data_IF_862572205237
#
_entry.id   IF_862572205237
#
_cell.length_a   1.000
_cell.length_b   1.000
_cell.length_c   1.000
_cell.angle_alpha   90.00
_cell.angle_beta   90.00
_cell.angle_gamma   90.00
#
_symmetry.space_group_name_H-M   'P 1'
#
loop_
_entity.id
_entity.type
_entity.pdbx_description
1 polymer ?
#
# COMPACT_ATOMS: atom_id res chain seq x y z
N UNK A 1 12.00 18.33 -8.78
CA UNK A 1 12.46 16.98 -9.45
C UNK A 1 11.81 15.78 -8.46
N UNK A 2 11.09 14.58 -8.98
CA UNK A 2 10.83 13.56 -7.81
C UNK A 2 12.04 12.78 -8.24
N UNK A 3 12.95 12.67 -7.13
CA UNK A 3 14.00 12.14 -7.02
C UNK A 3 13.86 10.48 -6.42
N UNK A 4 14.19 9.11 -7.45
CA UNK A 4 14.07 7.99 -7.08
C UNK A 4 15.00 7.73 -6.36
N UNK A 5 14.77 6.67 -5.19
CA UNK A 5 15.93 5.61 -4.22
C UNK A 5 15.71 4.53 -4.29
N UNK A 6 16.92 3.58 -3.97
CA UNK A 6 16.67 2.23 -3.87
C UNK A 6 17.73 1.87 -2.39
N UNK A 7 16.65 0.93 -2.08
CA UNK A 7 16.95 0.11 -1.14
C UNK A 7 17.01 -1.14 -1.24
N UNK A 8 17.54 -2.00 -0.55
CA UNK A 8 17.83 -3.24 -0.30
C UNK A 8 17.05 -3.81 1.07
N UNK A 9 15.82 -4.79 0.96
CA UNK A 9 15.25 -5.32 2.39
C UNK A 9 15.22 -6.89 2.27
N UNK A 10 14.78 -7.63 3.39
CA UNK A 10 15.03 -8.59 3.21
C UNK A 10 14.17 -9.72 2.03
N UNK A 11 13.74 -8.88 1.99
CA UNK A 11 12.36 -9.98 0.92
C UNK A 11 12.88 -9.25 -0.55
N UNK A 12 14.19 -8.39 -0.75
CA UNK A 12 14.17 -8.15 -2.20
C UNK A 12 14.32 -6.06 -1.96
N UNK A 13 14.10 -5.93 -3.32
CA UNK A 13 15.01 -4.50 -3.57
C UNK A 13 13.63 -3.43 -3.85
N UNK A 14 13.31 -2.69 -3.22
CA UNK A 14 12.59 -1.02 -3.61
C UNK A 14 13.14 -0.53 -3.89
N UNK A 15 12.09 0.10 -4.60
CA UNK A 15 12.47 1.69 -5.04
C UNK A 15 11.15 3.04 -4.48
N UNK A 16 11.56 4.06 -4.03
CA UNK A 16 11.01 4.70 -3.14
C UNK A 16 11.14 6.17 -3.95
N UNK A 17 10.82 7.15 -3.43
CA UNK A 17 10.97 8.91 -3.58
C UNK A 17 11.12 9.34 -2.33
N UNK A 18 12.39 10.49 -2.95
CA UNK A 18 12.72 11.24 -2.59
C UNK A 18 11.44 12.96 -2.62
N UNK A 19 10.80 13.41 -1.54
CA UNK A 19 10.18 14.17 -1.44
C UNK A 19 10.11 14.98 -0.05
N UNK A 20 10.05 16.17 -0.28
CA UNK A 20 10.45 16.96 0.91
C UNK A 20 11.47 16.76 2.23
N UNK A 21 12.71 16.33 1.74
CA UNK A 21 13.67 15.84 2.46
C UNK A 21 13.74 14.51 3.20
N UNK A 22 12.18 13.97 2.63
CA UNK A 22 11.85 12.44 3.16
C UNK A 22 12.31 11.51 2.25
N UNK A 23 12.58 10.20 2.50
CA UNK A 23 11.89 9.22 2.02
C UNK A 23 10.99 8.31 2.12
N UNK A 24 9.94 8.39 0.92
CA UNK A 24 8.63 7.93 1.18
C UNK A 24 8.82 6.79 0.31
N UNK A 25 8.09 5.67 0.77
CA UNK A 25 7.73 4.48 0.16
C UNK A 25 6.61 3.62 0.32
N UNK A 26 5.74 3.26 -0.83
CA UNK A 26 4.29 3.65 -0.47
C UNK A 26 4.07 2.56 -1.19
N UNK A 27 3.21 1.18 -0.81
CA UNK A 27 2.76 -0.28 -1.16
C UNK A 27 3.30 -1.26 -1.19
N UNK A 28 4.65 -1.14 -0.31
CA UNK A 28 5.21 -2.53 -0.20
C UNK A 28 4.53 -3.48 0.60
N UNK A 29 4.25 -4.42 -0.06
CA UNK A 29 4.01 -5.73 0.37
C UNK A 29 4.37 -6.62 1.83
N UNK A 30 3.73 -6.96 3.00
CA UNK A 30 4.13 -7.20 4.37
C UNK A 30 3.49 -8.49 4.13
N UNK A 31 2.28 -9.08 4.02
CA UNK A 31 1.65 -10.32 3.77
C UNK A 31 1.56 -10.84 1.81
N UNK A 32 1.30 -11.83 1.98
CA UNK A 32 0.11 -12.22 1.01
C UNK A 32 -0.91 -11.76 0.91
N UNK A 33 -1.93 -11.52 -0.29
CA UNK A 33 -3.29 -11.26 -0.10
C UNK A 33 -3.94 -12.05 0.39
N UNK A 34 -5.06 -11.96 1.06
CA UNK A 34 -6.14 -12.92 2.18
C UNK A 34 -7.03 -13.01 0.63
N UNK A 35 -6.92 -13.38 -0.28
CA UNK A 35 -8.04 -13.73 -1.03
C UNK A 35 -8.19 -15.33 -1.30
N UNK A 36 -9.27 -15.67 -2.54
CA UNK A 36 -9.28 -16.73 -2.12
C UNK A 36 -8.96 -17.98 -0.93
N UNK A 37 -8.36 -19.03 -0.88
CA UNK A 37 -8.36 -20.05 0.46
C UNK A 37 -7.80 -19.23 1.20
N UNK A 38 -6.74 -18.03 1.17
CA UNK A 38 -5.78 -17.19 2.21
C UNK A 38 -7.36 -16.42 2.80
N UNK A 39 -8.33 -15.96 2.16
CA UNK A 39 -9.63 -15.31 3.10
C UNK A 39 -9.47 -15.88 4.78
N UNK A 40 -10.10 -15.42 5.44
CA UNK A 40 -10.67 -16.09 6.99
C UNK A 40 -9.59 -16.79 7.57
N UNK A 41 -8.39 -16.59 6.78
CA UNK A 41 -6.96 -17.35 7.83
C UNK A 41 -6.00 -16.55 8.04
N UNK A 42 -5.16 -16.31 9.11
CA UNK A 42 -3.98 -16.02 9.55
C UNK A 42 -3.15 -15.25 8.38
N UNK A 43 -2.40 -14.02 8.32
CA UNK A 43 -2.05 -13.52 7.57
C UNK A 43 -0.50 -14.31 7.31
N UNK A 44 -0.26 -14.46 6.39
CA UNK A 44 0.97 -15.16 5.47
C UNK A 44 1.80 -14.11 5.33
N UNK A 45 3.41 -13.76 5.78
CA UNK A 45 4.59 -13.14 5.74
C UNK A 45 5.06 -13.30 4.41
N UNK A 46 4.66 -12.27 3.29
CA UNK A 46 5.38 -12.49 1.87
C UNK A 46 7.16 -11.88 2.43
N UNK A 47 7.76 -13.15 2.22
CA UNK A 47 9.38 -12.82 2.33
C UNK A 47 10.00 -12.41 0.95
N UNK A 48 9.74 -12.51 -0.12
CA UNK A 48 10.20 -12.45 -1.34
C UNK A 48 9.61 -11.72 -2.62
N UNK A 49 10.30 -11.20 -3.40
CA UNK A 49 9.73 -10.76 -4.50
C UNK A 49 10.57 -10.92 -5.69
N UNK A 50 10.82 -11.02 -6.77
CA UNK A 50 11.56 -11.61 -8.01
C UNK A 50 12.39 -9.74 -8.52
N UNK A 51 11.38 -9.23 -8.45
CA UNK A 51 12.15 -8.37 -9.38
C UNK A 51 11.92 -7.01 -8.52
N UNK A 52 13.00 -5.61 -8.47
CA UNK A 52 12.72 -4.53 -7.86
C UNK A 52 11.09 -3.99 -8.07
N UNK A 53 10.53 -3.68 -6.92
CA UNK A 53 9.34 -3.26 -6.22
C UNK A 53 9.12 -1.64 -6.26
N UNK A 54 8.54 -1.05 -7.15
CA UNK A 54 8.25 0.18 -7.31
C UNK A 54 7.29 0.41 -6.21
N UNK A 55 7.93 1.40 -5.07
CA UNK A 55 6.66 2.18 -4.32
C UNK A 55 6.93 3.11 -3.75
N UNK A 56 6.12 3.93 -5.19
CA UNK A 56 5.74 5.33 -5.19
C UNK A 56 4.00 5.38 -5.18
N UNK A 57 3.40 4.35 -5.14
CA UNK A 57 2.19 4.52 -5.70
C UNK A 57 1.79 3.79 -4.19
N UNK A 58 -0.02 4.60 -3.82
CA UNK A 58 -0.64 3.30 -2.81
C UNK A 58 -1.23 2.16 -3.68
N UNK A 59 -1.66 1.33 -3.04
CA UNK A 59 -2.22 -0.18 -3.25
C UNK A 59 -3.59 -0.19 -3.13
N UNK A 60 -4.39 -1.31 -3.25
CA UNK A 60 -5.60 -0.95 -3.01
C UNK A 60 -6.00 -0.98 -1.54
N UNK A 61 -7.15 -0.64 -0.97
CA UNK A 61 -7.39 -0.72 0.10
C UNK A 61 -8.36 -1.67 0.28
N UNK A 62 -8.81 -2.10 1.78
CA UNK A 62 -9.49 -3.08 1.96
C UNK A 62 -10.92 -2.88 1.35
N UNK A 63 -11.99 -3.72 1.40
CA UNK A 63 -13.44 -3.51 0.62
C UNK A 63 -13.71 -2.62 2.08
N UNK A 64 -14.45 -1.48 1.73
CA UNK A 64 -15.15 -1.23 3.44
C UNK A 64 -16.69 -0.84 2.87
N UNK A 65 -17.40 -0.78 3.56
CA UNK A 65 -18.92 -0.14 3.38
C UNK A 65 -18.83 1.47 2.94
N UNK A 66 -19.68 1.60 2.32
CA UNK A 66 -20.19 2.79 2.09
C UNK A 66 -19.90 3.93 3.36
N UNK A 67 -19.76 5.01 3.75
CA UNK A 67 -19.98 5.40 4.99
C UNK A 67 -21.37 6.42 4.97
N UNK A 68 -22.32 5.64 5.54
CA UNK A 68 -23.61 6.31 4.95
C UNK A 68 -24.07 7.31 6.03
N UNK A 69 -23.16 7.52 6.76
CA UNK A 69 -23.72 8.93 8.14
C UNK A 69 -22.73 9.86 7.26
N UNK A 70 -21.94 10.06 6.84
CA UNK A 70 -21.06 11.23 6.36
C UNK A 70 -22.20 11.58 4.59
N UNK A 71 -22.56 10.99 4.04
CA UNK A 71 -24.11 11.17 2.90
C UNK A 71 -25.05 11.66 4.03
N UNK A 72 -25.52 11.34 5.08
CA UNK A 72 -26.67 11.86 5.70
C UNK A 72 -26.14 13.36 6.44
N UNK A 73 -25.27 13.61 6.54
CA UNK A 73 -24.90 14.85 7.19
C UNK A 73 -24.39 16.01 6.25
N UNK A 74 -23.85 15.47 4.50
CA UNK A 74 -23.46 16.14 3.39
C UNK A 74 -24.48 16.79 2.87
N UNK A 75 -25.60 17.28 3.52
CA UNK A 75 -26.95 17.72 2.84
C UNK A 75 -26.91 18.86 3.19
N UNK A 76 -25.83 19.91 2.98
CA UNK A 76 -25.77 21.43 3.18
C UNK A 76 -25.46 21.93 1.91
N UNK A 77 -26.72 22.31 1.07
CA UNK A 77 -26.53 23.09 -0.44
C UNK A 77 -25.47 24.65 0.19
N UNK A 78 -24.22 24.55 -1.15
CA UNK A 78 -24.09 25.23 -0.70
C UNK A 78 -24.85 26.92 -1.36
#
# INVERSE_FOLDING_TARGET
MMTSITRHTKAGTIIGQIKQHCETYFGIPYAYPPINERRFKHAELKTTWSEPLHADQFKAIPPQHFNTIDAFYSQHPE
#
